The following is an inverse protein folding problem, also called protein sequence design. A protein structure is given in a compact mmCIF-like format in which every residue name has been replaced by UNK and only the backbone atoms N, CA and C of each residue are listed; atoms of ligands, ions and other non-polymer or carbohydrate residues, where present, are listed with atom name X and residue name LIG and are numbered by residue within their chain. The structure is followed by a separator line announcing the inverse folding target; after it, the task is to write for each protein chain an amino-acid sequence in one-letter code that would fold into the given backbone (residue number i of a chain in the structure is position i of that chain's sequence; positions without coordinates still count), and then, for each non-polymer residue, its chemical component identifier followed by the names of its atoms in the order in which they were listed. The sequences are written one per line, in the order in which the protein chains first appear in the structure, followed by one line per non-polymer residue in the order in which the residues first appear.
data_IF_628004001186
#
_entry.id   IF_628004001186
#
_cell.length_a   1.000
_cell.length_b   1.000
_cell.length_c   1.000
_cell.angle_alpha   90.00
_cell.angle_beta   90.00
_cell.angle_gamma   90.00
#
_symmetry.space_group_name_H-M   'P 1'
#
loop_
_entity.id
_entity.type
_entity.pdbx_description
1 polymer ?
#
# COMPACT_ATOMS: atom_id res chain seq x y z
N UNK A 1 -18.62 -0.12 -13.70
CA UNK A 1 -18.39 1.06 -12.88
C UNK A 1 -17.90 0.65 -11.73
N UNK A 2 -17.81 -0.06 -10.46
CA UNK A 2 -16.71 -0.05 -9.64
C UNK A 2 -15.09 -0.36 -9.86
N UNK A 3 -15.29 -0.96 -11.24
CA UNK A 3 -13.78 -0.69 -10.99
C UNK A 3 -12.76 0.45 -11.42
N UNK A 4 -13.52 1.52 -12.26
CA UNK A 4 -13.05 2.70 -12.38
C UNK A 4 -12.80 3.86 -10.96
N UNK A 5 -13.82 3.67 -9.88
CA UNK A 5 -14.34 4.05 -8.77
C UNK A 5 -12.78 3.55 -8.11
N UNK A 6 -12.68 1.89 -8.12
CA UNK A 6 -11.32 1.89 -7.23
C UNK A 6 -10.23 2.36 -7.56
N UNK A 7 -10.07 2.33 -9.31
CA UNK A 7 -8.66 3.01 -9.60
C UNK A 7 -8.84 4.48 -9.42
N UNK A 8 -9.42 5.13 -9.32
CA UNK A 8 -9.41 6.24 -9.17
C UNK A 8 -9.27 6.81 -7.88
N UNK A 9 -9.77 5.79 -6.74
CA UNK A 9 -9.36 5.76 -5.64
C UNK A 9 -7.55 5.52 -5.14
N UNK A 10 -7.28 4.74 -6.12
CA UNK A 10 -6.05 3.85 -5.88
C UNK A 10 -5.02 5.28 -6.41
N UNK A 11 -5.43 5.99 -7.39
CA UNK A 11 -4.10 6.99 -7.97
C UNK A 11 -4.55 7.93 -6.75
N UNK A 12 -5.42 8.32 -6.50
CA UNK A 12 -5.90 9.68 -5.61
C UNK A 12 -4.67 9.69 -4.71
N UNK A 13 -5.32 8.65 -3.93
CA UNK A 13 -3.99 7.98 -2.77
C UNK A 13 -2.51 8.29 -2.88
N UNK A 14 -2.34 7.32 -3.60
CA UNK A 14 -0.49 7.59 -4.32
C UNK A 14 -0.47 8.72 -4.58
N UNK A 15 -1.18 10.00 -5.34
CA UNK A 15 -0.54 11.04 -5.82
C UNK A 15 -0.87 12.00 -4.25
N UNK A 16 -1.92 11.63 -3.61
CA UNK A 16 -1.93 12.25 -2.22
C UNK A 16 -0.59 12.06 -1.30
N UNK A 17 0.40 11.07 -1.41
CA UNK A 17 1.16 10.03 -0.79
C UNK A 17 2.65 11.15 -1.41
N UNK A 18 2.75 10.98 -2.71
CA UNK A 18 3.67 11.68 -3.30
C UNK A 18 3.69 12.75 -3.14
N UNK A 19 2.84 13.88 -3.03
CA UNK A 19 2.55 15.06 -2.89
C UNK A 19 3.20 15.46 -1.38
N UNK A 20 3.54 14.62 -0.60
CA UNK A 20 4.02 14.62 0.99
C UNK A 20 5.15 13.91 1.11
N UNK A 21 5.95 13.70 -0.38
CA UNK A 21 7.66 13.55 -0.13
C UNK A 21 8.04 14.94 0.86
N UNK A 22 9.46 14.11 1.26
CA UNK A 22 10.47 14.71 2.38
C UNK A 22 11.40 15.17 1.52
N UNK A 23 12.10 13.85 0.92
CA UNK A 23 12.87 14.30 -0.47
C UNK A 23 12.79 13.64 -1.34
N UNK A 24 13.49 14.08 -2.42
CA UNK A 24 13.24 14.03 -3.98
C UNK A 24 14.15 12.06 -3.88
N UNK A 25 13.26 11.73 -4.54
CA UNK A 25 13.58 10.19 -4.33
C UNK A 25 13.89 9.46 -5.86
N UNK A 26 15.05 8.91 -6.89
CA UNK A 26 14.55 8.09 -7.75
C UNK A 26 13.41 7.13 -7.86
N UNK A 27 12.60 6.76 -8.35
CA UNK A 27 11.56 6.13 -8.81
C UNK A 27 10.20 6.04 -8.15
N UNK A 28 10.02 7.12 -6.96
CA UNK A 28 9.73 7.22 -5.87
C UNK A 28 8.40 6.81 -6.09
N UNK A 29 7.22 7.07 -7.43
CA UNK A 29 6.04 6.65 -7.73
C UNK A 29 6.41 4.81 -7.89
N UNK A 30 7.01 4.60 -8.52
CA UNK A 30 7.28 2.53 -8.33
C UNK A 30 7.53 2.59 -7.36
N UNK A 31 8.06 3.09 -6.14
CA UNK A 31 8.23 2.36 -4.82
C UNK A 31 6.81 2.60 -3.95
N UNK A 32 5.84 3.82 -4.24
CA UNK A 32 4.93 3.80 -3.41
C UNK A 32 3.88 2.85 -3.97
N UNK A 33 3.66 2.52 -5.06
CA UNK A 33 2.98 1.38 -6.03
C UNK A 33 3.63 -0.01 -5.10
N UNK A 34 4.46 -0.13 -5.15
CA UNK A 34 5.18 -1.44 -4.59
C UNK A 34 4.85 -1.87 -2.66
N UNK A 35 5.49 -0.69 -2.64
CA UNK A 35 4.66 -0.41 -1.03
C UNK A 35 3.11 -0.87 -0.74
N UNK A 36 2.42 -0.20 -1.94
CA UNK A 36 0.94 -0.27 -1.68
C UNK A 36 0.27 -2.24 -2.04
N UNK A 37 1.18 -2.37 -2.80
CA UNK A 37 0.96 -3.89 -3.05
C UNK A 37 1.93 -4.93 -2.37
N UNK A 38 2.69 -4.33 -1.74
CA UNK A 38 3.08 -5.34 -0.42
C UNK A 38 2.04 -5.23 0.90
N UNK A 39 1.61 -4.34 0.81
CA UNK A 39 0.54 -3.83 2.29
C UNK A 39 -0.53 -4.71 1.93
N UNK A 40 -1.28 -5.20 0.69
CA UNK A 40 -2.14 -5.64 0.52
C UNK A 40 -2.48 -7.37 0.27
N UNK A 41 -0.48 -7.35 -0.05
CA UNK A 41 -0.44 -9.01 -0.03
C UNK A 41 -0.59 -9.64 1.27
N UNK A 42 -1.76 -10.56 1.12
CA UNK A 42 -1.75 -11.78 2.03
C UNK A 42 -1.35 -13.62 2.09
N UNK A 43 -1.16 -13.26 2.39
CA UNK A 43 -0.61 -15.48 3.10
C UNK A 43 -2.14 -15.90 3.44
N UNK A 44 -2.35 -16.94 2.86
CA UNK A 44 -3.38 -17.84 3.32
C UNK A 44 -3.36 -19.27 3.75
N UNK A 45 -3.83 -19.57 4.30
CA UNK A 45 -2.89 -20.46 5.87
C UNK A 45 -4.63 -21.34 6.47
N UNK A 46 -4.94 -22.27 5.79
CA UNK A 46 -6.34 -22.78 6.90
C UNK A 46 -7.61 -22.35 7.13
N UNK A 47 -7.67 -21.25 6.19
CA UNK A 47 -8.88 -20.55 6.08
C UNK A 47 -8.30 -19.30 6.94
N UNK A 48 -7.39 -18.91 7.44
CA UNK A 48 -7.22 -17.90 7.82
C UNK A 48 -6.08 -17.14 6.77
N UNK A 49 -6.57 -15.53 6.89
CA UNK A 49 -6.44 -14.67 5.90
C UNK A 49 -4.81 -13.62 6.90
N UNK A 50 -3.54 -13.82 6.58
CA UNK A 50 -2.58 -13.14 7.39
C UNK A 50 -2.26 -11.77 6.44
N UNK A 51 -2.04 -10.53 6.46
CA UNK A 51 -1.31 -9.81 6.20
C UNK A 51 -0.14 -9.67 6.07
N UNK A 52 0.56 -10.55 5.49
CA UNK A 52 2.09 -10.64 5.87
C UNK A 52 3.41 -9.91 4.82
N UNK A 53 2.42 -9.23 3.83
CA UNK A 53 3.17 -8.18 3.18
C UNK A 53 2.88 -7.08 3.81
N UNK A 54 1.76 -6.37 4.40
CA UNK A 54 2.00 -5.48 5.41
C UNK A 54 3.03 -5.71 6.59
N UNK A 55 3.08 -7.11 7.20
CA UNK A 55 4.45 -7.43 8.59
C UNK A 55 5.34 -7.24 8.12
N UNK A 56 6.22 -7.30 6.60
CA UNK A 56 7.38 -7.52 5.77
C UNK A 56 7.66 -5.58 6.16
N UNK A 57 6.17 -5.16 5.63
CA UNK A 57 6.83 -3.59 5.42
C UNK A 57 7.47 -2.85 6.72
N UNK A 58 6.62 -3.53 7.86
CA UNK A 58 7.30 -3.34 9.47
C UNK A 58 8.64 -3.26 9.52
N UNK A 59 9.22 -4.57 9.30
CA UNK A 59 10.30 -4.58 9.66
C UNK A 59 11.56 -3.54 8.53
N UNK A 60 10.74 -3.69 7.27
CA UNK A 60 11.76 -2.77 6.75
C UNK A 60 11.96 -1.80 7.05
N UNK A 61 12.81 -0.54 6.70
CA UNK A 61 13.73 1.04 7.41
C UNK A 61 14.19 1.55 6.23
N UNK A 62 13.49 1.72 5.42
CA UNK A 62 13.79 2.84 4.31
C UNK A 62 14.85 4.11 4.64
N UNK A 63 15.72 4.47 4.06
CA UNK A 63 16.37 5.36 4.44
C UNK A 63 15.69 7.02 4.51
N UNK A 64 14.60 7.13 2.85
CA UNK A 64 14.09 7.93 2.64
C UNK A 64 12.90 7.99 2.95
N UNK A 65 11.81 8.99 2.63
CA UNK A 65 10.26 8.75 2.67
C UNK A 65 9.89 7.61 3.41
N UNK A 66 10.51 7.44 4.40
CA UNK A 66 9.96 5.91 5.27
C UNK A 66 8.45 6.51 5.88
N UNK A 67 7.50 7.52 6.10
CA UNK A 67 6.42 7.94 6.26
C UNK A 67 5.41 7.43 5.08
N UNK A 68 5.76 7.97 3.75
CA UNK A 68 5.11 7.98 2.76
C UNK A 68 5.04 6.50 2.05
N UNK A 69 6.18 6.01 2.38
CA UNK A 69 5.85 4.29 1.75
C UNK A 69 5.44 3.31 3.10
N UNK A 70 5.56 4.17 4.14
CA UNK A 70 4.51 3.14 5.59
C UNK A 70 2.97 3.09 4.63
N UNK A 71 3.03 5.11 4.84
CA UNK A 71 1.60 5.15 4.32
C UNK A 71 0.28 4.55 2.94
N UNK A 72 2.25 4.16 2.22
CA UNK A 72 1.69 3.43 0.84
C UNK A 72 1.14 1.91 0.92
N UNK A 73 2.22 1.24 2.02
CA UNK A 73 1.69 0.21 2.64
C UNK A 73 0.22 -0.20 3.67
N UNK A 74 -0.24 1.21 4.13
CA UNK A 74 -1.23 0.82 5.40
C UNK A 74 -2.60 0.90 4.16
N UNK A 75 -2.14 1.90 3.04
CA UNK A 75 -3.50 2.33 2.24
C UNK A 75 -3.45 0.59 1.36
N UNK A 76 -2.66 -0.20 0.71
CA UNK A 76 -2.43 -1.44 0.66
C UNK A 76 -3.38 -2.33 1.61
N UNK A 77 -3.17 -2.56 2.95
CA UNK A 77 -4.13 -3.03 3.71
C UNK A 77 -5.28 -2.63 4.09
N UNK A 78 -5.70 -1.65 3.75
CA UNK A 78 -6.97 -0.66 4.15
C UNK A 78 -7.80 -1.55 2.71
N UNK A 79 -7.25 -1.19 1.69
CA UNK A 79 -7.75 -1.72 0.45
C UNK A 79 -7.83 -2.99 0.41
N UNK A 80 -7.07 -4.06 1.22
CA UNK A 80 -6.83 -5.32 1.21
C UNK A 80 -7.97 -6.14 2.28
N UNK A 81 -8.10 -5.14 3.24
CA UNK A 81 -9.62 -5.60 4.24
C UNK A 81 -10.90 -4.91 3.13
N UNK A 82 -10.79 -3.46 3.25
CA UNK A 82 -12.32 -3.46 2.27
C UNK A 82 -12.78 -4.57 1.32
N UNK A 83 -12.01 -5.13 0.52
CA UNK A 83 -11.67 -6.06 -0.85
C UNK A 83 -12.40 -7.61 0.09
N UNK A 84 -12.17 -7.79 1.64
CA UNK A 84 -12.60 -8.74 2.05
C UNK A 84 -14.04 -8.97 2.74
N UNK A 85 -14.32 -7.59 3.03
CA UNK A 85 -15.55 -7.03 3.71
C UNK A 85 -16.60 -6.89 2.54
N UNK A 86 -16.04 -6.12 1.71
CA UNK A 86 -16.98 -6.17 0.06
C UNK A 86 -17.28 -6.74 -0.57
N UNK A 87 -16.92 -8.44 -0.55
CA UNK A 87 -17.01 -10.13 -0.97
C UNK A 87 -18.54 -10.17 -0.96
#
# INVERSE_FOLDING_TARGET
MYFLFWTFVLIAGLVLLHKSRDQDEDFLVLKLVGYYFLGSFTLRLGGLVLPLGFIITLLMRPPANRSIKRGAAIFGLVMMILGLLLR
#
